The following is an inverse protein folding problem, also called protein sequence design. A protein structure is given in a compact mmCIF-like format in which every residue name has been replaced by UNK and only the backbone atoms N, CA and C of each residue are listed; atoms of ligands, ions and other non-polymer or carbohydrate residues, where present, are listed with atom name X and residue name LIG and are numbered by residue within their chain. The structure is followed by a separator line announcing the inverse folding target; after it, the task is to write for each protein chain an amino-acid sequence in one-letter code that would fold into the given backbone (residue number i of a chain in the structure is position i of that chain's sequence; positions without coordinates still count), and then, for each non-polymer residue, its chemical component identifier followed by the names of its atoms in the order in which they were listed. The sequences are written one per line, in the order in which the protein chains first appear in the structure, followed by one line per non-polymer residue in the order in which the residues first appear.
data_IF_216305150562
#
_entry.id   IF_216305150562
#
_cell.length_a   1.000
_cell.length_b   1.000
_cell.length_c   1.000
_cell.angle_alpha   90.00
_cell.angle_beta   90.00
_cell.angle_gamma   90.00
#
_symmetry.space_group_name_H-M   'P 1'
#
loop_
_entity.id
_entity.type
_entity.pdbx_description
1 polymer ?
#
# COMPACT_ATOMS: atom_id res chain seq x y z
N UNK A 1 11.73 15.26 14.12
CA UNK A 1 11.66 14.03 13.13
C UNK A 1 12.22 13.10 14.47
N UNK A 2 11.64 12.20 14.30
CA UNK A 2 11.82 11.30 15.26
C UNK A 2 12.32 10.08 14.46
N UNK A 3 13.66 9.49 14.22
CA UNK A 3 14.69 9.10 13.92
C UNK A 3 14.54 7.77 14.75
N UNK A 4 13.68 6.85 14.33
CA UNK A 4 13.77 5.41 14.78
C UNK A 4 15.29 4.63 15.49
N UNK A 5 15.26 4.51 16.22
CA UNK A 5 16.61 3.60 16.86
C UNK A 5 16.26 2.33 16.65
N UNK A 6 16.87 1.14 16.14
CA UNK A 6 16.48 -0.33 15.81
C UNK A 6 17.48 -0.91 17.00
N UNK A 7 15.96 -1.52 17.95
CA UNK A 7 15.96 -2.31 18.89
C UNK A 7 16.51 -3.51 18.90
N UNK A 8 16.40 -4.18 17.66
CA UNK A 8 16.84 -5.37 17.34
C UNK A 8 17.92 -5.79 17.07
N UNK A 9 19.21 -6.54 17.97
CA UNK A 9 19.87 -7.32 17.59
C UNK A 9 20.35 -8.66 17.25
N UNK A 10 21.30 -8.93 15.80
CA UNK A 10 21.39 -10.48 15.49
C UNK A 10 22.13 -10.97 16.76
N UNK A 11 21.97 -12.84 16.93
CA UNK A 11 22.93 -13.71 17.92
C UNK A 11 24.79 -12.81 17.33
N UNK A 12 24.82 -12.72 16.14
CA UNK A 12 26.34 -12.43 15.71
C UNK A 12 26.65 -10.86 16.56
N UNK A 13 25.79 -10.21 15.93
CA UNK A 13 25.98 -8.77 16.79
C UNK A 13 26.04 -8.79 18.01
N UNK A 14 25.13 -9.32 18.77
CA UNK A 14 24.87 -9.62 20.73
C UNK A 14 26.45 -10.27 20.51
N UNK A 15 26.87 -11.03 20.18
CA UNK A 15 28.12 -12.04 20.73
C UNK A 15 29.47 -10.59 20.23
N UNK A 16 29.24 -9.89 19.11
CA UNK A 16 30.41 -8.81 19.55
C UNK A 16 30.50 -7.83 20.47
N UNK A 17 29.43 -7.39 21.05
CA UNK A 17 29.05 -6.33 21.60
C UNK A 17 29.33 -6.90 23.12
N UNK A 18 28.79 -8.29 23.27
CA UNK A 18 29.17 -8.55 24.51
C UNK A 18 30.14 -9.48 25.11
N UNK A 19 30.83 -9.30 23.76
CA UNK A 19 32.18 -10.23 23.72
C UNK A 19 32.66 -11.25 24.60
N UNK A 20 31.10 -12.24 24.23
CA UNK A 20 31.11 -13.74 25.08
C UNK A 20 31.50 -14.37 23.70
N UNK A 21 32.32 -15.21 24.38
CA UNK A 21 33.34 -16.87 23.66
C UNK A 21 32.07 -17.65 23.88
N UNK A 22 31.08 -17.77 22.91
CA UNK A 22 30.03 -18.50 22.91
C UNK A 22 29.98 -18.76 21.15
N UNK A 23 29.16 -19.97 20.92
CA UNK A 23 28.31 -20.11 19.56
C UNK A 23 27.09 -18.90 19.37
N UNK A 24 26.94 -18.52 18.59
CA UNK A 24 25.17 -17.72 18.29
C UNK A 24 24.30 -18.48 18.47
N UNK A 25 24.70 -20.32 18.79
CA UNK A 25 23.56 -20.85 18.84
C UNK A 25 23.44 -20.59 20.74
N UNK A 26 24.41 -21.25 21.33
CA UNK A 26 24.42 -20.76 22.86
C UNK A 26 23.81 -19.10 23.25
N UNK A 27 24.35 -18.47 22.41
CA UNK A 27 23.53 -16.70 22.93
C UNK A 27 21.54 -17.26 22.88
N UNK A 28 21.64 -17.88 21.42
CA UNK A 28 19.56 -17.60 21.12
C UNK A 28 19.37 -18.82 21.99
N UNK A 29 19.72 -20.06 22.81
CA UNK A 29 19.34 -20.41 23.78
C UNK A 29 19.07 -20.21 24.54
N UNK A 30 19.82 -19.09 25.36
CA UNK A 30 19.82 -18.51 26.87
C UNK A 30 18.94 -17.30 26.43
N UNK A 31 18.78 -16.24 24.84
CA UNK A 31 17.53 -15.39 25.37
C UNK A 31 16.52 -16.57 24.81
N UNK A 32 16.31 -17.55 24.17
CA UNK A 32 15.05 -17.96 24.16
C UNK A 32 14.74 -18.43 26.30
N UNK A 33 15.59 -19.12 26.77
CA UNK A 33 15.31 -19.24 28.07
C UNK A 33 14.73 -18.21 28.98
N UNK A 34 15.17 -17.08 28.71
CA UNK A 34 15.06 -15.43 29.25
C UNK A 34 13.53 -15.07 28.53
N UNK A 35 12.83 -15.74 27.28
CA UNK A 35 11.84 -15.23 26.88
C UNK A 35 11.97 -14.61 25.84
N UNK A 36 12.93 -14.34 24.95
CA UNK A 36 13.16 -13.56 24.08
C UNK A 36 12.75 -14.06 23.06
N UNK A 37 11.70 -13.38 22.04
CA UNK A 37 11.58 -14.35 20.44
C UNK A 37 11.84 -13.45 19.71
N UNK A 38 12.51 -14.24 18.28
CA UNK A 38 12.36 -13.48 17.20
C UNK A 38 11.07 -13.09 16.67
N UNK A 39 11.05 -11.77 16.27
CA UNK A 39 10.31 -10.99 15.44
C UNK A 39 10.28 -10.72 14.10
N UNK A 40 10.03 -11.15 13.35
CA UNK A 40 9.74 -10.55 11.99
C UNK A 40 9.50 -8.72 11.80
N UNK A 41 10.50 -8.01 10.94
CA UNK A 41 9.97 -6.87 11.00
C UNK A 41 8.62 -6.97 10.20
N UNK A 42 7.61 -5.90 10.83
CA UNK A 42 5.97 -5.87 10.27
C UNK A 42 6.55 -5.37 8.96
N UNK A 43 5.70 -6.05 7.98
CA UNK A 43 5.79 -5.84 6.49
C UNK A 43 4.90 -4.98 5.62
N UNK A 44 4.13 -3.87 6.88
CA UNK A 44 2.97 -3.12 6.65
C UNK A 44 3.74 -1.55 6.99
N UNK A 45 3.21 -0.99 5.69
CA UNK A 45 3.24 0.81 6.09
C UNK A 45 2.91 1.12 7.73
N UNK A 46 3.32 2.06 8.30
CA UNK A 46 3.01 2.72 9.58
C UNK A 46 2.05 3.28 9.34
N UNK A 47 0.67 3.01 10.03
CA UNK A 47 -0.36 3.89 10.04
C UNK A 47 -0.25 4.62 10.66
N UNK A 48 0.18 6.25 10.70
CA UNK A 48 -0.08 6.90 11.63
C UNK A 48 -1.58 7.58 12.10
N UNK A 49 -2.01 8.17 12.92
CA UNK A 49 -3.52 7.89 13.58
C UNK A 49 -4.00 8.86 12.59
N UNK A 50 -4.25 9.62 11.75
CA UNK A 50 -4.23 10.37 10.27
C UNK A 50 -4.48 9.32 9.38
N UNK A 51 -4.12 7.95 8.79
CA UNK A 51 -4.16 6.83 7.91
C UNK A 51 -5.23 6.19 8.54
N UNK A 52 -5.07 6.21 9.87
CA UNK A 52 -6.50 5.07 10.64
C UNK A 52 -7.48 5.58 10.17
N UNK A 53 -7.69 6.83 10.86
CA UNK A 53 -8.90 7.96 10.50
C UNK A 53 -9.36 7.45 8.95
N UNK A 54 -8.51 8.33 7.95
CA UNK A 54 -8.65 8.36 6.65
C UNK A 54 -9.14 6.85 5.87
N UNK A 55 -8.46 5.67 6.41
CA UNK A 55 -8.90 4.29 5.82
C UNK A 55 -9.93 3.69 6.85
N UNK A 56 -10.55 4.10 8.07
CA UNK A 56 -11.69 3.48 8.45
C UNK A 56 -12.61 3.97 7.86
N UNK A 57 -12.38 5.65 7.68
CA UNK A 57 -13.64 6.10 7.25
C UNK A 57 -13.88 5.72 5.57
N UNK A 58 -12.63 5.78 4.83
CA UNK A 58 -12.72 4.91 3.82
C UNK A 58 -13.43 3.59 3.63
N UNK A 59 -13.32 2.69 4.25
CA UNK A 59 -13.76 1.07 4.51
C UNK A 59 -15.18 0.87 4.67
N UNK A 60 -15.22 1.90 5.51
CA UNK A 60 -16.76 1.89 6.31
C UNK A 60 -18.12 2.64 4.99
N UNK A 61 -17.22 3.19 3.84
CA UNK A 61 -17.88 3.76 2.79
C UNK A 61 -17.45 2.58 1.71
N UNK A 62 -16.99 1.68 1.81
CA UNK A 62 -16.70 1.21 0.89
C UNK A 62 -16.56 -0.48 1.49
N UNK A 63 -17.62 -0.99 2.08
CA UNK A 63 -17.42 -2.46 2.91
C UNK A 63 -17.51 -3.63 1.96
N UNK A 64 -18.40 -2.82 0.87
CA UNK A 64 -19.03 -4.60 0.13
C UNK A 64 -18.62 -5.02 -1.40
N UNK A 65 -16.97 -4.56 -1.69
CA UNK A 65 -16.36 -4.50 -2.58
C UNK A 65 -15.89 -6.52 -2.11
N UNK A 66 -15.96 -6.51 -3.75
CA UNK A 66 -14.98 -8.10 -3.89
C UNK A 66 -14.11 -8.56 -4.51
N UNK A 67 -12.75 -9.31 -4.31
CA UNK A 67 -11.77 -8.65 -5.23
C UNK A 67 -10.70 -10.29 -5.23
N UNK A 68 -10.23 -10.84 -6.30
CA UNK A 68 -9.83 -11.76 -6.27
C UNK A 68 -8.05 -11.48 -6.94
N UNK A 69 -7.34 -12.19 -6.66
CA UNK A 69 -5.84 -11.54 -7.22
C UNK A 69 -4.74 -13.10 -7.43
N UNK A 70 -4.16 -12.66 -8.69
CA UNK A 70 -3.29 -14.02 -9.04
C UNK A 70 -3.45 -14.01 -10.52
N UNK A 71 -2.71 -12.69 -11.30
CA UNK A 71 -1.98 -13.14 -12.84
C UNK A 71 -1.58 -11.96 -12.93
N UNK A 72 -0.65 -11.71 -14.62
CA UNK A 72 -0.53 -10.61 -15.26
C UNK A 72 -0.93 -9.59 -14.52
N UNK A 73 -0.31 -7.86 -14.84
CA UNK A 73 -1.39 -6.92 -14.04
C UNK A 73 -1.26 -5.83 -15.41
N UNK A 74 -2.67 -5.52 -15.93
CA UNK A 74 -2.87 -4.65 -16.68
C UNK A 74 -3.44 -3.40 -15.98
N UNK A 75 -2.91 -2.15 -16.53
CA UNK A 75 -3.27 -1.03 -15.40
C UNK A 75 -4.45 -0.37 -16.64
N UNK A 76 -5.30 -0.04 -15.88
CA UNK A 76 -6.61 0.37 -16.82
C UNK A 76 -7.13 1.31 -15.81
N UNK A 77 -7.65 2.27 -17.06
CA UNK A 77 -8.20 3.73 -16.18
C UNK A 77 -9.81 3.61 -17.25
N UNK A 78 -10.70 3.80 -16.28
CA UNK A 78 -12.04 3.81 -16.69
C UNK A 78 -12.90 4.98 -15.51
N UNK A 79 -14.10 5.47 -16.13
CA UNK A 79 -14.83 5.60 -15.31
C UNK A 79 -16.32 5.58 -15.30
N UNK A 80 -16.67 5.40 -14.47
CA UNK A 80 -18.68 5.01 -14.29
C UNK A 80 -19.33 5.62 -13.42
N UNK A 81 -20.65 5.45 -13.62
CA UNK A 81 -21.82 6.19 -12.95
C UNK A 81 -22.82 5.36 -12.88
N UNK A 82 -23.59 6.32 -11.82
CA UNK A 82 -24.79 5.67 -11.84
C UNK A 82 -25.69 5.48 -13.50
N UNK A 83 -25.58 5.66 -14.47
CA UNK A 83 -26.01 6.06 -15.43
C UNK A 83 -25.27 5.16 -16.79
N UNK A 84 -24.36 4.66 -15.99
CA UNK A 84 -23.46 3.81 -17.37
C UNK A 84 -21.88 4.13 -17.01
N UNK A 85 -21.07 2.99 -17.53
CA UNK A 85 -19.94 3.18 -17.48
C UNK A 85 -19.10 3.44 -19.04
N UNK A 86 -17.79 4.66 -19.41
CA UNK A 86 -16.87 4.44 -20.33
C UNK A 86 -15.85 3.23 -20.85
N UNK A 87 -15.87 3.37 -21.51
CA UNK A 87 -14.68 2.49 -22.38
C UNK A 87 -13.51 2.64 -21.43
N UNK A 88 -13.02 1.52 -20.93
CA UNK A 88 -11.44 1.40 -20.36
C UNK A 88 -10.63 1.71 -21.12
N UNK A 89 -9.56 2.50 -20.51
CA UNK A 89 -8.73 2.71 -21.60
C UNK A 89 -7.07 2.24 -20.91
N UNK A 90 -6.67 1.46 -21.59
CA UNK A 90 -5.16 0.77 -21.14
C UNK A 90 -3.81 1.52 -21.26
N UNK A 91 -3.70 1.55 -19.56
CA UNK A 91 -2.42 2.41 -18.87
C UNK A 91 -1.31 1.87 -19.65
N UNK A 92 -0.60 2.34 -20.47
CA UNK A 92 1.10 2.17 -20.42
C UNK A 92 1.96 3.12 -19.53
N UNK A 93 2.73 2.03 -19.00
CA UNK A 93 3.97 2.10 -18.03
C UNK A 93 2.88 2.97 -16.78
N UNK A 94 4.25 4.04 -16.19
CA UNK A 94 3.92 4.86 -14.88
C UNK A 94 3.44 6.20 -15.26
N UNK A 95 2.21 6.16 -15.10
CA UNK A 95 1.17 7.52 -15.11
C UNK A 95 1.88 8.31 -14.65
N UNK A 96 1.77 9.77 -15.13
CA UNK A 96 2.55 10.96 -14.44
C UNK A 96 1.45 12.35 -15.07
N UNK A 97 0.97 13.07 -14.49
CA UNK A 97 -0.12 14.50 -14.47
C UNK A 97 -0.35 14.26 -15.74
N UNK A 98 0.87 14.91 -16.64
CA UNK A 98 0.59 15.31 -18.20
C UNK A 98 -0.12 13.98 -18.86
N UNK A 99 0.61 12.31 -18.70
CA UNK A 99 -0.03 11.43 -18.81
C UNK A 99 -1.78 11.03 -18.71
N UNK A 100 -1.94 11.77 -17.88
CA UNK A 100 -3.35 11.88 -17.09
C UNK A 100 -4.25 12.35 -17.54
N UNK A 101 -4.10 13.72 -17.98
CA UNK A 101 -4.67 14.43 -18.48
C UNK A 101 -4.63 14.55 -20.37
N UNK A 102 -3.59 13.95 -20.69
CA UNK A 102 -4.09 13.21 -21.86
C UNK A 102 -4.95 11.97 -22.04
N UNK A 103 -4.59 11.23 -21.15
CA UNK A 103 -5.53 9.84 -21.02
C UNK A 103 -7.24 10.70 -21.12
N UNK A 104 -7.48 11.54 -20.27
CA UNK A 104 -8.79 12.15 -20.10
C UNK A 104 -9.27 12.55 -21.44
N UNK A 105 -8.40 13.43 -22.40
CA UNK A 105 -8.76 13.55 -23.60
C UNK A 105 -8.74 12.86 -24.04
N UNK A 106 -8.15 11.54 -24.62
CA UNK A 106 -8.27 10.21 -25.41
C UNK A 106 -9.75 9.75 -24.71
N UNK A 107 -10.12 9.78 -23.81
CA UNK A 107 -10.88 9.38 -23.10
C UNK A 107 -12.12 9.65 -23.66
N UNK A 108 -12.30 10.71 -23.92
CA UNK A 108 -13.21 11.80 -24.32
C UNK A 108 -14.68 12.02 -22.93
N UNK A 109 -13.44 12.15 -21.90
CA UNK A 109 -14.12 12.04 -20.53
C UNK A 109 -15.48 13.71 -20.97
N UNK A 110 -14.70 14.66 -21.18
CA UNK A 110 -14.99 16.30 -21.26
C UNK A 110 -16.46 16.06 -21.81
N UNK A 111 -16.76 14.93 -22.89
CA UNK A 111 -17.42 15.39 -24.03
C UNK A 111 -18.85 14.27 -23.02
N UNK A 112 -18.15 12.85 -22.73
CA UNK A 112 -19.12 11.38 -22.31
C UNK A 112 -19.43 11.95 -20.54
N UNK A 113 -18.81 12.87 -20.06
CA UNK A 113 -19.00 12.95 -18.48
C UNK A 113 -20.14 13.48 -18.02
N UNK A 114 -21.06 14.70 -19.06
CA UNK A 114 -22.61 15.00 -18.75
C UNK A 114 -23.35 13.80 -19.55
N UNK A 115 -23.21 13.15 -20.10
CA UNK A 115 -23.98 12.16 -20.21
C UNK A 115 -24.45 10.94 -19.41
N UNK A 116 -23.26 10.51 -18.88
CA UNK A 116 -23.15 9.69 -17.47
C UNK A 116 -23.44 10.59 -15.96
N UNK A 117 -22.87 11.90 -15.84
CA UNK A 117 -22.96 12.34 -14.28
C UNK A 117 -24.18 13.49 -14.40
N UNK A 118 -24.73 13.56 -15.66
CA UNK A 118 -25.61 14.70 -15.36
C UNK A 118 -25.33 16.04 -15.77
N UNK A 119 -26.30 17.44 -16.18
CA UNK A 119 -24.95 18.27 -16.58
C UNK A 119 -24.62 19.15 -15.87
N UNK A 120 -24.83 18.51 -14.58
CA UNK A 120 -24.23 19.08 -13.19
C UNK A 120 -22.48 18.96 -13.18
N UNK A 121 -22.16 17.60 -14.19
CA UNK A 121 -20.97 17.17 -13.98
C UNK A 121 -19.63 17.97 -13.90
N UNK A 122 -18.45 17.90 -13.49
CA UNK A 122 -17.41 18.64 -13.38
C UNK A 122 -16.14 17.80 -13.01
N UNK A 123 -15.19 18.01 -13.87
CA UNK A 123 -14.10 17.28 -13.95
C UNK A 123 -12.95 18.30 -13.35
#
# INVERSE_FOLDING_TARGET
MAVRQDTGRSSSQIKAITGADCSPITIRRHLRRKGFKNKKRLQRPRLLQRHKIARLDFAREHQTWDIQSGGGAIMIWGAFSFNGTMELQVVQGRQTAAGFVEMLQRASLMTEGPRLCGNDWVF
#
